data_IF_059674822766
#
_entry.id   IF_059674822766
#
_cell.length_a   1.000
_cell.length_b   1.000
_cell.length_c   1.000
_cell.angle_alpha   90.00
_cell.angle_beta   90.00
_cell.angle_gamma   90.00
#
_symmetry.space_group_name_H-M   'P 1'
#
loop_
_entity.id
_entity.type
_entity.pdbx_description
1 polymer ?
#
# COMPACT_ATOMS: atom_id res chain seq x y z
N UNK A 1 4.05 34.97 -10.47
CA UNK A 1 3.37 33.59 -10.18
C UNK A 1 2.24 34.31 -8.92
N UNK A 2 1.06 34.18 -8.71
CA UNK A 2 0.32 34.64 -8.11
C UNK A 2 -0.11 33.14 -6.87
N UNK A 3 0.47 33.72 -5.77
CA UNK A 3 0.22 32.13 -5.02
C UNK A 3 -1.46 31.94 -4.63
N UNK A 4 -1.51 30.87 -4.87
CA UNK A 4 -3.39 31.07 -4.25
C UNK A 4 -3.27 30.86 -3.00
N UNK A 5 -4.29 31.97 -2.87
CA UNK A 5 -4.39 32.35 -1.12
C UNK A 5 -4.65 31.12 0.02
N UNK A 6 -5.52 30.55 -0.98
CA UNK A 6 -6.01 29.29 -0.41
C UNK A 6 -5.45 27.54 -0.16
N UNK A 7 -3.66 28.05 -0.99
CA UNK A 7 -2.92 26.90 -0.60
C UNK A 7 -2.61 26.45 0.67
N UNK A 8 -2.92 25.40 1.42
CA UNK A 8 -2.58 25.05 2.35
C UNK A 8 -1.46 23.69 2.41
N UNK A 9 -0.64 24.04 1.89
CA UNK A 9 0.75 23.47 1.19
C UNK A 9 0.86 22.31 0.70
N UNK A 10 1.79 21.22 0.37
CA UNK A 10 1.34 19.78 -0.38
C UNK A 10 1.31 18.98 0.45
N UNK A 11 0.53 18.03 0.51
CA UNK A 11 0.10 16.66 1.96
C UNK A 11 1.45 15.87 1.40
N UNK A 12 1.24 15.39 2.46
CA UNK A 12 2.64 14.23 2.32
C UNK A 12 2.88 13.29 0.68
N UNK A 13 1.82 13.25 -0.06
CA UNK A 13 1.95 11.91 -1.24
C UNK A 13 2.20 13.64 -2.00
N UNK A 14 2.12 14.38 -2.79
CA UNK A 14 2.31 15.58 -3.31
C UNK A 14 3.55 16.12 -2.72
N UNK A 15 4.29 16.43 -1.67
CA UNK A 15 5.54 16.50 -1.45
C UNK A 15 6.58 15.51 -1.86
N UNK A 16 6.12 14.28 -1.58
CA UNK A 16 6.98 12.96 -2.22
C UNK A 16 7.08 13.36 -3.88
N UNK A 17 6.34 13.35 -4.34
CA UNK A 17 6.24 13.45 -6.12
C UNK A 17 6.41 15.13 -6.59
N UNK A 18 6.33 15.94 -5.49
CA UNK A 18 7.23 17.23 -5.83
C UNK A 18 9.15 16.73 -5.69
N UNK A 19 9.21 16.02 -4.77
CA UNK A 19 10.69 15.92 -4.34
C UNK A 19 11.64 15.24 -5.65
N UNK A 20 10.63 14.56 -6.07
CA UNK A 20 11.15 13.83 -7.56
C UNK A 20 11.40 14.51 -8.27
N UNK A 21 9.85 15.62 -8.81
CA UNK A 21 10.30 16.52 -10.05
C UNK A 21 11.27 17.31 -10.07
N UNK A 22 11.68 17.68 -8.63
CA UNK A 22 12.92 18.67 -8.20
C UNK A 22 13.68 17.76 -8.71
N UNK A 23 14.01 16.60 -8.52
CA UNK A 23 15.11 15.91 -9.16
C UNK A 23 15.53 14.98 -10.47
N UNK A 24 14.29 15.94 -11.36
CA UNK A 24 14.45 15.52 -12.93
C UNK A 24 13.66 14.48 -12.75
N UNK A 25 12.98 13.75 -12.19
CA UNK A 25 11.83 12.27 -12.53
C UNK A 25 10.55 12.91 -13.20
N UNK A 26 9.79 12.60 -14.21
CA UNK A 26 8.32 12.82 -13.80
C UNK A 26 7.72 11.98 -13.06
N UNK A 27 7.13 13.05 -12.24
CA UNK A 27 5.94 12.49 -11.18
C UNK A 27 4.79 12.01 -11.30
N UNK A 28 4.47 10.75 -11.13
CA UNK A 28 3.14 10.53 -11.25
C UNK A 28 2.15 10.23 -9.75
N UNK A 29 1.18 10.48 -10.25
CA UNK A 29 0.61 9.86 -8.60
C UNK A 29 -1.04 9.74 -9.47
N UNK A 30 -1.29 8.54 -9.56
CA UNK A 30 -2.65 8.45 -10.28
C UNK A 30 -3.69 8.49 -8.92
N UNK A 31 -4.89 9.02 -8.91
CA UNK A 31 -5.96 8.84 -8.15
C UNK A 31 -6.83 7.41 -8.70
N UNK A 32 -6.29 6.42 -7.61
CA UNK A 32 -7.35 5.05 -7.81
C UNK A 32 -8.65 5.11 -8.25
N UNK A 33 -9.49 4.16 -9.04
CA UNK A 33 -10.76 4.07 -9.52
C UNK A 33 -11.45 4.68 -8.41
N UNK A 34 -12.66 5.10 -9.13
CA UNK A 34 -13.53 5.79 -7.74
C UNK A 34 -12.98 6.86 -6.71
N UNK A 35 -11.99 7.43 -6.87
CA UNK A 35 -11.29 8.60 -6.09
C UNK A 35 -11.25 9.92 -7.00
N UNK A 36 -10.50 10.61 -6.02
CA UNK A 36 -10.47 11.97 -6.73
C UNK A 36 -11.36 12.90 -7.40
N UNK A 37 -11.46 12.95 -9.27
CA UNK A 37 -12.57 13.22 -10.26
C UNK A 37 -12.93 11.66 -11.07
N UNK A 38 -12.76 10.78 -10.23
CA UNK A 38 -12.45 9.32 -11.08
C UNK A 38 -14.36 8.92 -10.89
N UNK A 39 -14.76 8.25 -12.00
CA UNK A 39 -16.57 7.83 -11.49
C UNK A 39 -16.51 6.49 -10.89
N UNK A 40 -17.29 6.41 -10.33
CA UNK A 40 -17.15 4.53 -9.52
C UNK A 40 -17.03 4.97 -7.98
N UNK A 41 -17.29 3.71 -7.68
CA UNK A 41 -16.80 3.52 -6.12
C UNK A 41 -15.27 3.01 -5.96
N UNK A 42 -14.33 3.47 -5.20
CA UNK A 42 -13.23 2.70 -5.00
C UNK A 42 -13.02 1.47 -4.63
N UNK A 43 -12.39 0.58 -4.90
CA UNK A 43 -12.02 -0.95 -4.92
C UNK A 43 -10.47 -1.21 -4.02
N UNK A 44 -10.92 -1.43 -2.67
CA UNK A 44 -9.73 -1.08 -1.93
C UNK A 44 -9.17 -2.46 -2.26
N UNK A 45 -7.66 -2.48 -2.49
CA UNK A 45 -6.43 -3.33 -2.43
C UNK A 45 -6.95 -4.69 -3.00
N UNK A 46 -7.73 -3.86 -4.17
CA UNK A 46 -8.31 -4.60 -5.65
C UNK A 46 -6.77 -4.65 -6.78
N UNK A 47 -5.59 -5.63 -6.70
CA UNK A 47 -5.04 -6.05 -7.76
C UNK A 47 -4.87 -5.05 -8.90
N UNK A 48 -5.89 -6.02 -9.72
CA UNK A 48 -5.83 -5.54 -11.17
C UNK A 48 -6.78 -3.85 -11.60
N UNK A 49 -7.01 -3.39 -10.18
CA UNK A 49 -8.17 -1.78 -10.39
C UNK A 49 -6.79 -0.92 -10.09
N UNK A 50 -5.94 -1.46 -8.99
CA UNK A 50 -4.91 -0.52 -8.40
C UNK A 50 -3.62 -0.48 -9.75
N UNK A 51 -2.83 -1.63 -10.53
CA UNK A 51 -2.26 -1.79 -11.40
C UNK A 51 -2.91 -0.75 -12.50
N UNK A 52 -4.24 -0.80 -12.91
CA UNK A 52 -4.64 -0.42 -14.30
C UNK A 52 -4.79 1.16 -14.10
N UNK A 53 -4.86 1.80 -13.27
CA UNK A 53 -4.87 3.32 -12.58
C UNK A 53 -3.37 3.41 -12.88
N UNK A 54 -2.51 2.86 -12.62
CA UNK A 54 -1.06 3.45 -12.43
C UNK A 54 -0.23 3.29 -14.18
N UNK A 55 -1.18 1.95 -14.70
CA UNK A 55 -0.89 1.93 -16.19
C UNK A 55 -1.31 2.80 -17.03
N UNK A 56 -2.80 3.43 -17.24
CA UNK A 56 -2.86 4.55 -17.51
C UNK A 56 -2.54 5.66 -17.50
N UNK A 57 -2.33 5.92 -16.31
CA UNK A 57 -1.34 7.03 -15.61
C UNK A 57 -0.49 7.12 -16.52
N UNK A 58 0.51 6.27 -16.94
CA UNK A 58 1.79 6.22 -17.19
C UNK A 58 1.27 6.53 -19.06
N UNK A 59 0.34 6.02 -19.88
CA UNK A 59 -0.49 5.91 -20.69
C UNK A 59 -0.97 7.44 -21.28
N UNK A 60 -1.45 8.11 -20.26
CA UNK A 60 -1.55 9.50 -20.17
C UNK A 60 -0.62 10.23 -20.12
N UNK A 61 0.56 10.36 -19.66
CA UNK A 61 1.49 11.00 -19.73
C UNK A 61 2.40 10.70 -20.83
N UNK A 62 2.06 10.00 -21.69
CA UNK A 62 2.97 9.72 -23.30
C UNK A 62 2.19 10.60 -23.79
N UNK A 63 0.73 10.74 -23.94
CA UNK A 63 0.03 11.28 -24.74
C UNK A 63 0.18 12.98 -23.90
N UNK A 64 0.15 12.80 -23.23
CA UNK A 64 0.58 14.50 -22.53
C UNK A 64 1.65 15.34 -23.28
N UNK A 65 2.74 14.36 -23.07
CA UNK A 65 4.38 14.19 -22.93
C UNK A 65 4.31 14.97 -24.75
N UNK A 66 3.86 13.92 -25.45
CA UNK A 66 3.78 14.31 -27.08
C UNK A 66 3.15 15.16 -27.51
N UNK A 67 2.19 15.60 -26.77
CA UNK A 67 1.04 17.21 -26.61
C UNK A 67 2.16 18.04 -26.33
N UNK A 68 3.04 18.01 -25.01
CA UNK A 68 4.07 19.07 -24.69
C UNK A 68 5.14 19.50 -25.21
N UNK A 69 5.64 18.36 -26.17
CA UNK A 69 6.88 18.19 -27.03
C UNK A 69 7.62 18.23 -25.82
N UNK A 70 7.39 17.18 -24.88
CA UNK A 70 8.41 17.36 -23.70
C UNK A 70 9.02 15.49 -23.61
N UNK A 71 10.07 15.76 -24.15
CA UNK A 71 10.47 14.02 -24.01
C UNK A 71 11.09 13.68 -22.38
N UNK A 72 11.12 12.01 -22.24
CA UNK A 72 11.27 11.51 -21.24
C UNK A 72 11.77 10.08 -21.62
N UNK A 73 12.81 9.61 -20.69
CA UNK A 73 13.21 7.72 -21.41
C UNK A 73 11.93 7.24 -20.78
N UNK A 74 11.77 6.03 -21.07
CA UNK A 74 10.93 5.24 -20.80
C UNK A 74 11.08 3.98 -19.72
N UNK A 75 12.16 4.54 -18.97
CA UNK A 75 12.45 4.11 -17.36
C UNK A 75 11.32 4.32 -16.58
N UNK A 76 10.57 3.43 -15.91
CA UNK A 76 10.32 3.24 -14.82
C UNK A 76 10.54 3.10 -13.42
N UNK A 77 10.00 3.94 -12.29
CA UNK A 77 10.21 3.60 -11.42
C UNK A 77 9.11 3.70 -10.37
N UNK A 78 8.64 2.56 -9.80
CA UNK A 78 7.23 2.70 -9.08
C UNK A 78 7.49 2.04 -7.83
N UNK A 79 6.81 3.17 -6.78
CA UNK A 79 6.83 3.11 -5.75
C UNK A 79 5.46 3.64 -4.54
N UNK A 80 5.02 3.01 -3.97
CA UNK A 80 3.60 3.45 -2.59
C UNK A 80 3.98 2.77 -1.13
N UNK A 81 3.14 3.32 -0.87
CA UNK A 81 3.36 2.93 1.15
C UNK A 81 1.89 2.51 1.40
N UNK A 82 1.56 1.72 2.26
CA UNK A 82 0.51 1.15 2.83
C UNK A 82 -0.43 0.54 1.52
N UNK A 83 -1.35 1.20 1.87
CA UNK A 83 -2.38 1.02 0.34
C UNK A 83 -1.39 0.94 -1.19
N UNK A 84 -0.81 2.06 -0.71
CA UNK A 84 0.22 2.20 -2.28
C UNK A 84 1.15 1.35 -2.13
N UNK A 85 1.47 0.30 -1.32
CA UNK A 85 2.54 -0.43 -1.66
C UNK A 85 1.96 -1.62 -2.00
N UNK A 86 1.00 -2.29 -1.96
CA UNK A 86 0.02 -3.12 -2.58
C UNK A 86 -0.46 -2.94 -4.13
N UNK A 87 -0.50 -1.55 -4.42
CA UNK A 87 -0.70 -0.66 -5.43
C UNK A 87 0.54 -0.85 -6.49
N UNK A 88 1.72 -0.54 -5.68
CA UNK A 88 3.07 -0.61 -6.31
C UNK A 88 3.51 -1.91 -6.55
N UNK A 89 3.42 -2.88 -5.64
CA UNK A 89 3.64 -4.50 -6.04
C UNK A 89 2.90 -4.80 -7.26
N UNK A 90 1.48 -4.41 -7.32
CA UNK A 90 0.70 -4.68 -8.40
C UNK A 90 0.88 -4.50 -9.70
N UNK A 91 1.37 -3.19 -9.68
CA UNK A 91 1.63 -2.52 -11.04
C UNK A 91 3.08 -2.91 -11.47
N UNK A 92 3.46 -3.10 -10.72
CA UNK A 92 5.01 -3.68 -11.41
C UNK A 92 4.57 -5.22 -11.67
N UNK A 93 4.12 -6.17 -10.98
CA UNK A 93 3.75 -7.64 -11.44
C UNK A 93 3.30 -7.61 -12.92
N UNK A 94 1.78 -6.76 -12.58
CA UNK A 94 1.46 -6.82 -14.10
C UNK A 94 1.68 -6.05 -14.99
N UNK A 95 2.64 -4.82 -14.92
CA UNK A 95 3.38 -4.30 -15.95
C UNK A 95 4.85 -4.99 -16.79
N UNK A 96 5.03 -6.28 -15.78
CA UNK A 96 6.19 -7.17 -16.07
C UNK A 96 5.47 -8.33 -16.56
N UNK A 97 4.58 -9.01 -16.24
CA UNK A 97 3.96 -9.83 -16.89
C UNK A 97 3.42 -9.83 -18.25
N UNK A 98 2.30 -9.26 -18.14
CA UNK A 98 1.32 -8.43 -19.12
C UNK A 98 1.52 -7.94 -20.03
N UNK A 99 2.39 -7.06 -19.95
CA UNK A 99 2.94 -5.79 -20.94
C UNK A 99 4.30 -5.59 -20.80
N UNK A 100 5.47 -6.46 -21.04
CA UNK A 100 6.46 -6.64 -21.42
C UNK A 100 7.19 -5.45 -21.91
N UNK A 101 6.50 -5.77 -23.09
CA UNK A 101 6.90 -4.71 -24.74
C UNK A 101 6.81 -3.54 -24.55
N UNK A 102 5.60 -2.90 -23.50
CA UNK A 102 4.89 -1.82 -23.67
C UNK A 102 5.63 -0.86 -22.17
N UNK A 103 6.20 -1.34 -21.31
CA UNK A 103 6.39 -1.19 -20.15
C UNK A 103 8.08 -1.19 -19.37
N UNK A 104 9.06 -0.69 -19.61
CA UNK A 104 10.18 -1.22 -19.03
C UNK A 104 10.18 -0.55 -17.57
N UNK A 105 9.63 -1.61 -16.61
CA UNK A 105 10.20 -1.29 -15.05
C UNK A 105 11.25 -1.61 -14.64
N UNK A 106 12.40 -0.40 -14.76
CA UNK A 106 13.39 -0.32 -13.93
C UNK A 106 13.77 -0.27 -12.09
N UNK A 107 12.74 -0.65 -11.55
CA UNK A 107 12.83 -0.68 -10.34
C UNK A 107 11.75 -0.23 -9.79
N UNK A 108 11.05 -0.89 -8.19
CA UNK A 108 10.11 -0.81 -7.75
C UNK A 108 10.41 -1.03 -6.24
N UNK A 109 10.08 -0.34 -5.37
CA UNK A 109 9.68 -0.16 -4.22
C UNK A 109 8.67 0.18 -3.13
N UNK A 110 7.52 -1.29 -3.23
CA UNK A 110 6.42 -1.15 -2.61
C UNK A 110 7.37 -1.01 -1.14
N UNK A 111 6.10 -0.29 -0.11
CA UNK A 111 6.58 -0.08 0.94
C UNK A 111 5.48 -0.42 2.34
N UNK A 112 5.45 -1.08 3.21
CA UNK A 112 4.65 -1.32 3.92
C UNK A 112 3.14 -1.74 3.71
N UNK A 113 3.33 -2.05 2.34
CA UNK A 113 2.14 -3.34 1.74
C UNK A 113 1.26 -4.20 2.38
N UNK A 114 0.31 -4.37 1.89
CA UNK A 114 -0.21 -5.86 2.36
C UNK A 114 -0.21 -7.27 1.53
N UNK A 115 0.94 -7.35 1.22
CA UNK A 115 1.39 -8.62 0.03
C UNK A 115 0.53 -9.74 0.14
N UNK A 116 0.45 -10.34 0.99
CA UNK A 116 0.11 -11.42 1.77
C UNK A 116 -1.69 -11.35 2.32
N UNK A 117 -2.53 -10.66 2.02
CA UNK A 117 -3.53 -10.63 2.62
C UNK A 117 -4.17 -11.61 3.44
N UNK A 118 -4.31 -13.08 2.76
CA UNK A 118 -4.48 -14.17 3.11
C UNK A 118 -3.87 -14.98 4.62
N UNK A 119 -2.89 -13.94 4.85
CA UNK A 119 -1.46 -14.83 5.65
C UNK A 119 -2.30 -14.15 7.04
N UNK A 120 -1.55 -15.43 7.95
CA UNK A 120 -2.47 -15.38 9.12
C UNK A 120 -1.57 -13.99 9.88
N UNK A 121 -0.43 -12.92 9.56
CA UNK A 121 0.24 -11.87 9.99
C UNK A 121 -0.95 -10.93 10.08
N UNK A 122 -1.41 -10.63 8.69
CA UNK A 122 -2.66 -9.52 8.03
C UNK A 122 -3.80 -9.94 9.02
N UNK A 123 -3.99 -11.22 9.06
CA UNK A 123 -5.68 -11.68 9.44
C UNK A 123 -5.64 -11.56 10.77
N UNK A 124 -4.32 -11.91 11.72
CA UNK A 124 -4.42 -11.09 13.58
C UNK A 124 -5.01 -9.76 13.31
N UNK A 125 -5.18 -9.34 12.64
CA UNK A 125 -6.06 -7.51 12.36
C UNK A 125 -7.28 -7.43 13.06
N UNK A 126 -7.71 -8.55 12.45
CA UNK A 126 -9.20 -8.78 12.41
C UNK A 126 -9.54 -9.22 14.14
N UNK A 127 -8.77 -9.56 14.61
CA UNK A 127 -9.05 -10.57 16.05
C UNK A 127 -8.45 -9.52 17.32
N UNK A 128 -8.00 -8.85 17.03
CA UNK A 128 -6.96 -7.95 18.03
C UNK A 128 -7.70 -6.13 18.48
N UNK A 129 -7.45 -5.85 19.26
CA UNK A 129 -7.52 -4.74 19.34
C UNK A 129 -6.39 -3.52 18.57
N UNK A 130 -7.50 -2.99 17.59
CA UNK A 130 -7.01 -2.16 16.28
C UNK A 130 -7.37 -0.50 16.57
N UNK A 131 -6.74 0.32 15.82
CA UNK A 131 -7.00 2.13 15.93
C UNK A 131 -7.85 1.90 14.53
N UNK A 132 -7.77 1.14 13.59
CA UNK A 132 -8.24 1.31 12.37
C UNK A 132 -9.00 0.55 12.22
N UNK A 133 -10.39 0.57 12.65
CA UNK A 133 -10.79 -0.42 12.11
C UNK A 133 -11.99 -0.60 10.88
N UNK A 134 -12.34 0.67 10.27
CA UNK A 134 -13.19 1.16 9.44
C UNK A 134 -12.03 0.40 7.92
N UNK A 135 -10.99 -0.24 8.27
CA UNK A 135 -10.56 -0.85 7.30
C UNK A 135 -10.62 -2.26 6.76
N UNK A 136 -11.32 -3.01 7.79
CA UNK A 136 -11.97 -4.49 7.33
C UNK A 136 -13.57 -4.31 6.99
N UNK A 137 -14.32 -3.27 7.07
CA UNK A 137 -15.87 -3.28 6.14
C UNK A 137 -15.50 -2.43 4.72
N UNK A 138 -14.67 -1.68 5.00
CA UNK A 138 -13.39 -0.98 3.54
C UNK A 138 -13.37 -2.39 2.27
N UNK A 139 -12.30 -3.07 3.43
CA UNK A 139 -11.67 -4.50 2.26
C UNK A 139 -13.36 -5.55 2.18
N UNK A 140 -14.27 -5.75 3.05
CA UNK A 140 -14.90 -6.79 2.60
C UNK A 140 -15.96 -5.94 1.38
N UNK A 141 -16.00 -4.94 1.45
CA UNK A 141 -17.14 -4.05 0.78
C UNK A 141 -16.68 -3.65 -0.70
N UNK A 142 -15.22 -3.47 -0.72
CA UNK A 142 -14.20 -3.78 -1.55
C UNK A 142 -14.37 -4.93 -2.10
N UNK A 143 -14.27 -6.03 -1.63
CA UNK A 143 -14.01 -7.44 -2.34
C UNK A 143 -15.67 -7.73 -3.47
N UNK A 144 -16.92 -7.16 -2.55
CA UNK A 144 -17.51 -7.66 -3.27
C UNK A 144 -18.35 -6.96 -4.03
N UNK A 145 -17.78 -5.53 -4.37
CA UNK A 145 -17.68 -4.86 -5.72
C UNK A 145 -16.72 -5.43 -6.73
N UNK A 146 -15.66 -5.78 -6.58
CA UNK A 146 -14.77 -6.59 -7.80
C UNK A 146 -15.46 -7.94 -7.66
N UNK A 147 -15.80 -8.69 -6.91
CA UNK A 147 -16.27 -9.96 -7.24
C UNK A 147 -17.90 -9.94 -6.76
N UNK A 148 -18.69 -9.54 -7.54
CA UNK A 148 -20.41 -9.58 -6.91
C UNK A 148 -21.12 -10.85 -6.92
N UNK A 149 -19.86 -12.59 -7.52
CA UNK A 149 -20.70 -13.62 -7.23
C UNK A 149 -20.17 -14.10 -5.82
N UNK A 150 -19.44 -13.26 -5.04
CA UNK A 150 -18.93 -13.59 -3.80
C UNK A 150 -19.69 -13.71 -2.59
N UNK A 151 -20.91 -12.45 -2.85
CA UNK A 151 -22.23 -12.58 -1.79
C UNK A 151 -23.51 -12.55 -2.41
N UNK A 152 -24.19 -13.46 -2.49
CA UNK A 152 -26.27 -13.28 -2.61
C UNK A 152 -26.21 -12.71 -1.67
N UNK A 153 -26.86 -11.21 -1.90
CA UNK A 153 -27.59 -10.56 -1.14
C UNK A 153 -26.93 -8.91 -1.11
N UNK A 154 -27.50 -8.16 0.41
CA UNK A 154 -26.75 -7.09 0.43
C UNK A 154 -24.93 -7.60 1.71
N UNK A 155 -24.15 -7.15 0.84
CA UNK A 155 -22.73 -7.38 1.49
C UNK A 155 -22.80 -6.81 3.11
N UNK A 156 -24.01 -5.58 3.31
CA UNK A 156 -23.96 -5.27 4.63
C UNK A 156 -25.01 -6.16 6.15
N UNK A 157 -25.57 -7.04 5.15
CA UNK A 157 -25.74 -8.59 6.05
C UNK A 157 -24.72 -8.83 7.13
N UNK A 158 -23.44 -9.06 6.49
CA UNK A 158 -22.49 -9.87 7.18
C UNK A 158 -22.20 -8.85 8.35
N UNK A 159 -22.29 -8.03 8.70
CA UNK A 159 -22.19 -6.93 10.24
C UNK A 159 -23.77 -6.86 10.96
N UNK A 160 -23.26 -7.23 11.76
CA UNK A 160 -24.50 -7.40 13.38
C UNK A 160 -24.62 -6.11 13.51
N UNK A 161 -26.04 -5.62 14.19
CA UNK A 161 -26.48 -4.32 14.07
C UNK A 161 -25.87 -4.04 15.46
N UNK A 162 -25.13 -2.99 15.67
CA UNK A 162 -25.77 -1.45 14.81
C UNK A 162 -24.58 -1.24 13.69
N UNK A 163 -23.70 -2.05 13.21
CA UNK A 163 -22.72 -2.29 12.55
C UNK A 163 -23.17 -1.87 11.17
N UNK A 164 -24.12 -2.95 10.94
CA UNK A 164 -25.00 -2.94 9.68
C UNK A 164 -25.00 -1.87 8.98
N UNK A 165 -26.02 -0.74 9.95
CA UNK A 165 -26.86 0.66 9.40
C UNK A 165 -25.74 1.85 9.78
N UNK A 166 -25.29 1.43 10.58
CA UNK A 166 -23.89 2.62 11.01
C UNK A 166 -22.77 2.73 9.62
N UNK A 167 -22.37 1.02 9.40
CA UNK A 167 -21.42 0.88 7.99
C UNK A 167 -22.31 1.84 6.79
N UNK A 168 -23.29 1.48 6.50
CA UNK A 168 -24.20 1.67 5.15
C UNK A 168 -24.31 3.16 5.20
N UNK A 169 -24.53 4.18 6.49
CA UNK A 169 -24.47 5.57 6.59
C UNK A 169 -23.44 5.86 6.21
N UNK A 170 -22.24 5.36 6.88
CA UNK A 170 -20.89 6.70 6.96
C UNK A 170 -20.25 5.82 5.63
N UNK A 171 -19.76 4.97 5.12
CA UNK A 171 -19.44 4.32 4.30
C UNK A 171 -19.50 4.85 2.40
N UNK A 172 -19.95 6.31 2.51
CA UNK A 172 -20.68 6.90 1.54
C UNK A 172 -19.07 7.29 0.41
N UNK A 173 -18.09 7.64 1.26
CA UNK A 173 -17.50 8.48 0.63
C UNK A 173 -16.69 9.70 1.35
N UNK A 174 -18.18 10.71 1.96
CA UNK A 174 -17.81 11.64 2.57
C UNK A 174 -17.25 11.94 3.82
N UNK A 175 -17.33 10.65 4.57
CA UNK A 175 -16.57 10.26 5.36
C UNK A 175 -15.18 10.38 5.50
N UNK A 176 -14.18 10.02 6.42
CA UNK A 176 -13.10 9.95 6.68
C UNK A 176 -13.07 8.72 7.10
N UNK A 177 -11.97 7.79 6.97
CA UNK A 177 -11.65 6.75 7.33
C UNK A 177 -11.56 6.72 8.92
N UNK A 178 -10.85 7.55 9.41
CA UNK A 178 -10.81 7.87 10.87
C UNK A 178 -12.12 8.13 11.35
N UNK A 179 -12.84 8.95 10.98
CA UNK A 179 -14.06 9.34 11.27
C UNK A 179 -15.16 8.09 11.96
N UNK A 180 -15.07 6.82 10.84
CA UNK A 180 -15.58 5.64 10.86
C UNK A 180 -14.83 4.85 12.25
N UNK A 181 -13.80 4.97 11.79
CA UNK A 181 -13.11 3.74 12.82
C UNK A 181 -13.41 4.09 14.20
N UNK A 182 -13.75 5.64 14.56
CA UNK A 182 -14.01 6.03 15.82
C UNK A 182 -15.79 5.46 16.62
N UNK A 183 -16.31 4.85 15.60
CA UNK A 183 -17.55 4.67 16.17
C UNK A 183 -17.46 2.99 15.58
N UNK A 184 -16.37 2.44 15.69
CA UNK A 184 -16.31 0.64 15.79
C UNK A 184 -15.54 0.54 16.57
N UNK A 185 -16.22 -1.14 17.28
CA UNK A 185 -15.86 -1.77 18.30
C UNK A 185 -13.98 -1.89 18.41
N UNK A 186 -13.77 -1.94 19.15
CA UNK A 186 -11.63 -2.05 19.66
C UNK A 186 -11.30 -3.36 18.79
N UNK A 187 -12.02 -4.50 18.56
CA UNK A 187 -11.61 -5.26 18.11
C UNK A 187 -12.46 -5.56 16.26
N UNK A 188 -11.93 -5.56 15.83
CA UNK A 188 -13.19 -5.37 13.93
C UNK A 188 -14.00 -6.28 13.42
N UNK A 189 -13.29 -7.98 13.83
CA UNK A 189 -14.28 -9.05 14.01
C UNK A 189 -15.11 -9.01 14.94
N UNK A 190 -15.69 -7.89 15.96
CA UNK A 190 -16.71 -8.15 16.91
C UNK A 190 -18.16 -7.48 15.73
N UNK A 191 -17.78 -6.52 14.66
CA UNK A 191 -18.30 -6.39 13.88
C UNK A 191 -19.30 -7.77 13.40
N UNK A 192 -19.02 -8.64 12.87
CA UNK A 192 -18.62 -9.70 12.41
C UNK A 192 -20.04 -10.34 12.76
N UNK A 193 -21.00 -11.36 11.80
CA UNK A 193 -21.51 -12.44 12.24
C UNK A 193 -20.91 -13.21 13.16
N UNK A 194 -20.63 -14.08 14.42
CA UNK A 194 -19.97 -14.88 14.68
C UNK A 194 -19.74 -16.28 13.60
N UNK A 195 -20.68 -16.42 13.35
CA UNK A 195 -20.64 -18.16 12.27
C UNK A 195 -20.47 -17.68 11.03
N UNK A 196 -20.08 -16.43 10.10
CA UNK A 196 -19.37 -16.01 9.27
C UNK A 196 -17.73 -16.42 9.44
N UNK A 197 -17.37 -15.91 10.39
CA UNK A 197 -16.33 -15.92 11.38
C UNK A 197 -15.61 -17.19 11.23
N UNK A 198 -16.87 -17.96 11.80
CA UNK A 198 -16.51 -19.46 12.09
C UNK A 198 -16.04 -20.15 10.78
N UNK A 199 -16.70 -20.05 9.48
CA UNK A 199 -16.46 -20.52 8.68
C UNK A 199 -15.60 -19.82 7.85
N UNK A 200 -15.01 -18.68 7.60
CA UNK A 200 -13.88 -17.37 7.21
C UNK A 200 -12.89 -18.18 7.91
N UNK A 201 -12.83 -18.67 9.12
CA UNK A 201 -11.40 -19.83 9.95
C UNK A 201 -11.14 -21.19 9.28
N UNK A 202 -12.04 -21.62 9.39
CA UNK A 202 -12.34 -23.32 8.90
C UNK A 202 -12.22 -23.56 7.52
N UNK A 203 -13.07 -22.52 6.33
CA UNK A 203 -12.86 -22.97 5.01
C UNK A 203 -12.45 -21.80 4.04
N UNK A 204 -11.30 -22.71 3.00
CA UNK A 204 -10.89 -22.24 2.46
C UNK A 204 -10.99 -21.82 1.04
N UNK A 205 -12.14 -22.38 1.10
CA UNK A 205 -13.23 -21.81 0.02
C UNK A 205 -13.86 -21.03 0.74
N UNK A 206 -13.80 -20.35 1.21
CA UNK A 206 -15.27 -19.43 1.65
C UNK A 206 -15.07 -17.85 1.21
N UNK A 207 -15.90 -17.64 0.28
CA UNK A 207 -16.30 -16.91 -0.64
C UNK A 207 -14.90 -15.26 -0.41
N UNK A 208 -15.04 -14.90 0.69
CA UNK A 208 -13.95 -13.42 1.04
C UNK A 208 -12.25 -14.18 0.97
N UNK A 209 -12.06 -15.13 1.33
CA UNK A 209 -10.87 -15.79 1.40
C UNK A 209 -10.32 -16.11 -0.33
N UNK A 210 -11.54 -16.42 -1.08
CA UNK A 210 -10.97 -16.42 -2.46
C UNK A 210 -10.27 -15.37 -3.16
N UNK A 211 -11.63 -14.23 -2.94
CA UNK A 211 -11.20 -12.88 -3.29
C UNK A 211 -10.08 -12.09 -2.70
N UNK A 212 -9.85 -12.78 -1.39
CA UNK A 212 -8.51 -11.98 -1.25
C UNK A 212 -7.02 -13.08 -1.79
N UNK A 213 -7.18 -13.82 -1.85
CA UNK A 213 -6.00 -14.75 -2.68
C UNK A 213 -5.90 -14.48 -4.18
N UNK A 214 -6.79 -14.22 -4.85
CA UNK A 214 -6.89 -13.19 -5.83
C UNK A 214 -5.88 -12.08 -6.17
N UNK A 215 -6.23 -11.37 -4.68
CA UNK A 215 -5.46 -10.33 -4.86
C UNK A 215 -3.93 -10.59 -3.67
N UNK A 216 -3.33 -11.15 -3.44
CA UNK A 216 -2.14 -11.79 -2.98
C UNK A 216 -1.32 -11.58 -3.87
N UNK A 217 0.16 -10.66 -3.50
CA UNK A 217 0.71 -10.41 -4.46
C UNK A 217 1.96 -10.97 -3.98
N UNK A 218 2.88 -11.87 -3.29
CA UNK A 218 3.82 -12.79 -2.72
C UNK A 218 4.46 -13.55 -3.76
N UNK A 219 3.10 -13.67 -4.52
CA UNK A 219 3.84 -15.82 -5.36
C UNK A 219 3.98 -15.34 -6.96
N UNK A 220 5.57 -14.13 -6.70
CA UNK A 220 5.72 -14.25 -7.67
C UNK A 220 7.23 -13.92 -8.05
N UNK A 221 8.00 -13.94 -9.16
CA UNK A 221 9.39 -13.56 -8.49
C UNK A 221 9.53 -12.15 -10.17
N UNK A 222 9.95 -11.22 -9.31
CA UNK A 222 10.41 -9.57 -10.02
C UNK A 222 11.55 -10.47 -10.62
N UNK A 223 11.36 -9.85 -11.85
CA UNK A 223 13.06 -9.93 -12.87
C UNK A 223 13.92 -8.56 -12.72
N UNK A 224 12.73 -7.24 -12.51
CA UNK A 224 13.45 -5.99 -12.03
C UNK A 224 13.96 -5.84 -10.15
N UNK A 225 14.95 -4.92 -10.38
CA UNK A 225 15.10 -4.91 -8.81
C UNK A 225 14.54 -4.14 -8.22
N UNK A 226 13.71 -4.87 -7.18
CA UNK A 226 12.80 -4.36 -6.37
C UNK A 226 13.24 -4.38 -4.52
N UNK A 227 12.75 -3.22 -3.98
CA UNK A 227 13.17 -2.87 -2.44
C UNK A 227 11.65 -2.96 -1.51
N UNK A 228 11.57 -4.04 -0.93
CA UNK A 228 10.56 -3.86 0.24
C UNK A 228 10.95 -3.32 0.95
N UNK A 229 9.92 -2.32 1.57
CA UNK A 229 10.51 -1.51 2.91
C UNK A 229 9.34 -1.53 3.82
N UNK A 230 9.81 -1.40 5.16
CA UNK A 230 8.91 -1.65 6.24
C UNK A 230 9.80 -1.17 7.21
N UNK A 231 8.74 -1.48 8.44
CA UNK A 231 8.78 -0.76 9.79
C UNK A 231 8.74 -1.75 11.11
N UNK A 232 8.98 -2.11 12.52
CA UNK A 232 9.11 -3.17 12.93
C UNK A 232 7.80 -2.98 13.52
N UNK A 233 7.76 -1.36 14.06
CA UNK A 233 6.44 -1.44 14.95
C UNK A 233 5.31 -0.62 13.89
N UNK A 234 5.11 -0.99 12.72
CA UNK A 234 3.71 -1.15 12.10
C UNK A 234 2.84 -1.14 12.87
N UNK A 235 1.93 -0.23 13.07
CA UNK A 235 0.45 -1.14 13.55
C UNK A 235 -0.60 -1.21 13.10
N UNK A 236 -0.72 -0.93 12.04
CA UNK A 236 -1.50 -0.95 10.66
C UNK A 236 -1.59 -2.13 9.80
N UNK A 237 0.10 -2.27 9.10
CA UNK A 237 0.39 -3.13 8.42
C UNK A 237 1.42 -4.51 8.94
N UNK A 238 0.99 -5.22 8.96
CA UNK A 238 2.21 -5.79 9.94
C UNK A 238 3.22 -6.36 9.07
N UNK A 239 4.87 -6.58 9.60
CA UNK A 239 5.59 -6.20 9.15
C UNK A 239 5.98 -7.59 8.24
N UNK A 240 5.84 -8.51 9.15
CA UNK A 240 5.81 -9.86 8.72
C UNK A 240 5.67 -10.54 7.37
N UNK A 241 4.29 -9.81 7.33
CA UNK A 241 3.86 -9.82 5.99
C UNK A 241 5.14 -9.99 4.52
N UNK A 242 5.62 -8.44 4.77
CA UNK A 242 6.79 -8.35 3.95
C UNK A 242 7.83 -9.49 4.13
N UNK A 243 8.37 -9.74 5.04
CA UNK A 243 9.67 -10.18 5.45
C UNK A 243 9.22 -11.78 4.79
N UNK A 244 7.71 -12.44 4.92
CA UNK A 244 7.35 -13.48 4.09
C UNK A 244 7.53 -13.37 2.47
N UNK A 245 6.83 -12.10 2.45
CA UNK A 245 6.91 -12.07 1.04
C UNK A 245 8.25 -11.85 0.58
N UNK A 246 9.52 -11.02 1.05
CA UNK A 246 11.00 -10.94 0.10
C UNK A 246 11.41 -12.55 0.36
N UNK A 247 11.19 -13.32 1.43
CA UNK A 247 11.62 -15.02 1.17
C UNK A 247 10.89 -15.76 0.36
N UNK A 248 9.53 -15.74 0.09
CA UNK A 248 8.90 -16.10 -1.00
C UNK A 248 9.38 -15.89 -2.66
N UNK A 249 9.90 -14.84 -2.73
CA UNK A 249 10.06 -14.47 -4.10
C UNK A 249 11.84 -14.59 -4.21
N UNK A 250 12.23 -14.78 -2.70
CA UNK A 250 13.68 -15.73 -3.12
C UNK A 250 13.98 -16.82 -3.50
N UNK A 251 12.76 -17.56 -2.77
CA UNK A 251 12.92 -19.19 -2.89
C UNK A 251 11.92 -19.65 -4.60
N UNK A 252 11.38 -18.57 -4.73
CA UNK A 252 11.14 -18.41 -6.63
C UNK A 252 12.12 -18.38 -7.33
N UNK A 253 13.22 -18.03 -6.60
CA UNK A 253 14.63 -17.42 -7.55
C UNK A 253 14.55 -15.99 -7.75
N UNK A 254 13.95 -14.94 -7.65
CA UNK A 254 14.36 -13.56 -7.73
C UNK A 254 15.50 -13.41 -7.30
N UNK A 255 16.44 -12.57 -7.95
CA UNK A 255 17.91 -12.44 -8.08
C UNK A 255 18.11 -11.18 -7.52
N UNK A 256 16.88 -10.15 -7.65
CA UNK A 256 17.40 -9.03 -7.40
C UNK A 256 16.13 -7.75 -6.19
N UNK A 257 15.60 -8.54 -5.51
CA UNK A 257 14.95 -8.39 -4.34
C UNK A 257 16.25 -8.12 -3.22
N UNK A 258 14.80 -6.74 -2.70
CA UNK A 258 16.04 -6.58 -1.49
C UNK A 258 15.01 -6.02 -0.57
N UNK A 259 15.43 -5.99 1.26
CA UNK A 259 14.78 -6.19 2.35
C UNK A 259 15.44 -4.18 2.01
N UNK A 260 14.26 -3.39 3.46
CA UNK A 260 14.93 -1.84 3.73
C UNK A 260 13.86 -1.89 5.03
N UNK A 261 14.81 -1.67 5.99
CA UNK A 261 13.95 -1.07 7.61
C UNK A 261 14.08 0.19 7.80
N UNK A 262 12.69 0.60 7.80
CA UNK A 262 12.56 2.02 7.79
C UNK A 262 12.69 2.02 9.50
N UNK A 263 12.77 1.59 10.28
CA UNK A 263 12.98 1.85 11.74
C UNK A 263 12.46 0.32 12.80
N UNK A 264 12.95 0.26 13.87
CA UNK A 264 12.00 -0.90 15.18
C UNK A 264 11.16 -0.08 15.72
N UNK A 265 10.91 0.93 15.91
CA UNK A 265 10.01 2.05 16.83
C UNK A 265 9.49 2.64 15.75
N UNK A 266 9.33 2.92 14.79
CA UNK A 266 8.46 3.75 13.98
C UNK A 266 6.61 3.37 13.72
N UNK A 267 5.78 3.66 14.07
CA UNK A 267 4.49 3.67 13.31
C UNK A 267 4.08 3.76 11.94
N UNK A 268 2.94 3.35 11.64
CA UNK A 268 2.80 3.44 10.10
C UNK A 268 2.85 4.53 9.47
N UNK A 269 2.73 6.03 10.19
CA UNK A 269 2.75 7.28 9.57
C UNK A 269 4.28 7.50 9.52
N UNK A 270 5.15 7.11 10.74
CA UNK A 270 6.58 7.82 11.07
C UNK A 270 7.48 6.67 10.28
N UNK A 271 7.09 5.70 9.61
CA UNK A 271 7.34 4.45 8.63
C UNK A 271 7.51 5.20 7.24
N UNK A 272 6.55 6.22 6.66
CA UNK A 272 6.41 6.39 5.65
C UNK A 272 7.42 7.37 4.82
N UNK A 273 7.74 8.22 6.37
CA UNK A 273 9.03 9.13 5.93
C UNK A 273 10.22 8.37 5.78
N UNK A 274 10.63 7.62 6.67
CA UNK A 274 11.77 6.81 6.57
C UNK A 274 12.10 6.16 4.99
N UNK A 275 11.13 5.19 5.05
CA UNK A 275 11.04 4.46 3.81
C UNK A 275 10.81 5.13 2.58
N UNK A 276 10.33 6.37 2.66
CA UNK A 276 10.11 7.19 1.29
C UNK A 276 11.43 7.72 0.70
N UNK A 277 12.37 8.13 1.55
CA UNK A 277 13.91 8.50 1.72
C UNK A 277 14.58 7.31 1.46
N UNK A 278 14.63 5.97 1.76
CA UNK A 278 15.08 4.92 1.50
C UNK A 278 15.44 4.16 0.21
N UNK A 279 13.79 4.46 -0.54
CA UNK A 279 13.22 4.20 -2.06
C UNK A 279 13.91 5.65 -2.89
N UNK A 280 14.46 6.52 -2.61
CA UNK A 280 14.84 7.79 -3.56
C UNK A 280 16.46 7.47 -3.53
N UNK A 281 16.85 7.29 -2.52
CA UNK A 281 18.26 6.54 -2.34
C UNK A 281 18.57 5.21 -3.31
N UNK A 282 17.63 4.34 -3.16
CA UNK A 282 17.58 3.27 -4.26
C UNK A 282 17.09 3.70 -5.66
N UNK A 283 16.40 4.17 -6.03
CA UNK A 283 16.10 4.84 -6.71
C UNK A 283 17.11 5.45 -8.23
N UNK A 284 17.41 6.80 -7.85
CA UNK A 284 18.76 7.78 -7.62
C UNK A 284 19.87 6.17 -8.17
N UNK A 285 20.10 5.59 -6.99
CA UNK A 285 21.81 4.45 -7.34
C UNK A 285 21.19 3.57 -8.90
N UNK A 286 19.88 3.52 -8.79
CA UNK A 286 19.79 2.68 -10.08
C UNK A 286 19.91 3.10 -11.34
N UNK A 287 19.50 4.57 -11.46
CA UNK A 287 19.42 6.10 -12.50
C UNK A 287 21.08 5.96 -12.88
N UNK A 288 21.94 6.11 -11.65
CA UNK A 288 23.11 6.16 -11.74
C UNK A 288 24.04 4.88 -11.94
N UNK A 289 23.60 3.76 -12.83
CA UNK A 289 23.58 2.89 -13.47
C UNK A 289 24.37 1.81 -12.42
N UNK A 290 23.33 1.53 -11.26
CA UNK A 290 23.69 0.18 -10.11
C UNK A 290 23.03 -0.81 -10.68
N UNK A 291 23.14 -1.47 -11.40
CA UNK A 291 22.03 -2.69 -11.50
C UNK A 291 21.35 -3.38 -10.51
N UNK A 292 21.64 -3.51 -8.93
CA UNK A 292 20.67 -4.04 -7.88
C UNK A 292 20.20 -3.00 -6.94
N UNK A 293 20.44 -1.90 -7.31
CA UNK A 293 20.30 -0.73 -6.55
C UNK A 293 21.03 -0.47 -5.31
N UNK A 294 21.36 0.43 -3.98
CA UNK A 294 22.17 0.94 -2.86
C UNK A 294 21.35 1.03 -2.03
N UNK A 295 21.60 1.08 -0.95
CA UNK A 295 21.53 2.15 0.30
C UNK A 295 21.82 3.19 0.03
N UNK A 296 22.20 4.05 -1.02
CA UNK A 296 22.59 5.18 -0.73
C UNK A 296 23.92 5.38 -0.36
N UNK A 297 24.57 7.06 -0.72
CA UNK A 297 25.73 7.50 0.19
C UNK A 297 26.31 7.31 1.55
N UNK A 298 27.96 6.91 2.25
CA UNK A 298 27.67 6.62 3.34
C UNK A 298 27.19 7.94 4.35
N UNK A 299 27.21 9.24 4.03
CA UNK A 299 27.40 10.13 4.56
C UNK A 299 25.51 10.53 4.89
N UNK A 300 25.08 10.36 3.68
CA UNK A 300 23.67 10.30 3.66
C UNK A 300 23.57 9.30 4.54
N UNK A 301 23.57 8.05 4.71
CA UNK A 301 23.16 7.20 5.24
C UNK A 301 23.64 8.09 6.58
N UNK A 302 24.28 8.13 7.23
CA UNK A 302 25.54 8.48 8.53
C UNK A 302 23.48 9.18 8.86
N UNK A 303 23.47 10.62 8.23
CA UNK A 303 22.75 11.81 8.55
C UNK A 303 21.15 11.33 8.93
N UNK A 304 20.73 10.19 8.07
CA UNK A 304 19.67 9.24 8.75
C UNK A 304 20.14 9.25 9.66
N UNK A 305 21.13 8.19 9.56
CA UNK A 305 20.78 7.78 11.31
C UNK A 305 20.53 8.14 12.61
N UNK A 306 21.27 9.59 12.20
CA UNK A 306 21.01 10.55 13.89
C UNK A 306 19.92 11.42 13.26
N UNK A 307 19.15 11.36 12.20
CA UNK A 307 17.38 11.42 12.53
C UNK A 307 16.88 10.47 12.98
N UNK A 308 16.77 9.51 12.68
CA UNK A 308 15.88 8.56 13.14
C UNK A 308 16.08 8.03 14.61
N UNK A 309 17.59 8.86 15.31
CA UNK A 309 17.66 8.66 16.71
C UNK A 309 16.73 9.79 17.47
N UNK A 310 16.90 11.07 16.66
CA UNK A 310 16.02 12.29 17.08
C UNK A 310 14.50 12.52 16.79
N UNK A 311 13.80 11.19 15.96
CA UNK A 311 12.68 11.06 16.11
C UNK A 311 11.91 10.27 16.70
N UNK A 312 11.27 10.67 18.24
CA UNK A 312 10.55 10.03 18.98
C UNK A 312 9.78 8.65 18.58
N UNK A 313 9.48 7.90 18.78
CA UNK A 313 8.18 6.66 18.86
C UNK A 313 7.08 7.78 18.87
N UNK A 314 6.33 7.29 18.14
CA UNK A 314 4.50 7.80 18.74
C UNK A 314 4.43 6.66 20.09
N UNK A 315 2.99 7.56 20.59
CA UNK A 315 2.78 7.28 21.69
C UNK A 315 2.35 5.79 21.52
N UNK A 316 1.25 5.34 20.51
CA UNK A 316 0.95 3.84 19.85
C UNK A 316 2.15 2.92 19.71
N UNK A 317 3.31 3.20 19.36
CA UNK A 317 4.64 2.56 19.66
C UNK A 317 4.84 2.08 21.16
N UNK A 318 5.00 2.78 22.00
CA UNK A 318 5.12 2.93 23.54
C UNK A 318 3.82 2.01 23.89
N UNK A 319 2.95 1.97 23.85
CA UNK A 319 1.80 1.21 24.72
C UNK A 319 1.62 -0.10 24.45
N UNK A 320 2.31 -0.45 23.32
CA UNK A 320 2.84 -2.02 23.15
C UNK A 320 3.84 -2.64 23.51
N UNK A 321 4.95 -1.67 23.83
CA UNK A 321 5.79 -2.69 24.76
C UNK A 321 5.07 -2.91 26.29
N UNK A 322 4.18 -2.21 26.53
CA UNK A 322 3.63 -2.42 27.94
C UNK A 322 2.72 -3.68 28.09
N UNK A 323 1.92 -4.31 26.83
CA UNK A 323 1.19 -5.16 26.58
C UNK A 323 2.09 -6.47 26.23
N UNK A 324 3.28 -6.54 26.42
CA UNK A 324 4.30 -7.97 26.23
C UNK A 324 4.98 -8.03 27.10
N UNK A 325 4.68 -7.38 28.59
CA UNK A 325 5.17 -7.56 29.98
C UNK A 325 3.77 -8.08 30.90
#
# INVERSE_FOLDING_TARGET
MRINPNWNGLGGLQAVVAAYATDGYYGLYPHYIGLGKGERRHVYQHTESEAQASIDMVRALREFAEIMETPFNEDLYISGYSQGGHAAMASHKIMEEQYPDEFTVRASAPASGAYHMTGKDQQRRMFEPYGHQAYLPYLITSMDRAYPEMWDGDIYEVFVPPYDSLLRATMTGEYSIGYVSKRLPEVPADMLDPSLIKQYLQDTAFPLRVALADNDLYDWAPESPMLLCYCNSDEQVDYRNTLFTYDYMKNLGASHVRLSNGGKKYDHNTCALFTSIQTKLFFDSIRKGKKRGRRGPIFKRFLISLAKLAVKPSDVAVNRKKLKD
#
